data_IF_651769285059
#
_entry.id   IF_651769285059
#
_cell.length_a   1.000
_cell.length_b   1.000
_cell.length_c   1.000
_cell.angle_alpha   90.00
_cell.angle_beta   90.00
_cell.angle_gamma   90.00
#
_symmetry.space_group_name_H-M   'P 1'
#
loop_
_entity.id
_entity.type
_entity.pdbx_description
1 polymer ?
#
# COMPACT_ATOMS: atom_id res chain seq x y z
N UNK A 1 -10.64 11.60 -29.87
CA UNK A 1 -11.25 11.13 -28.47
C UNK A 1 -10.74 11.41 -27.42
N UNK A 2 -9.76 11.91 -26.55
CA UNK A 2 -9.14 11.59 -25.92
C UNK A 2 -9.34 10.60 -24.63
N UNK A 3 -7.97 9.76 -24.78
CA UNK A 3 -8.52 8.55 -23.77
C UNK A 3 -8.66 9.25 -22.47
N UNK A 4 -9.35 8.40 -21.30
CA UNK A 4 -9.02 8.68 -20.37
C UNK A 4 -7.95 8.03 -19.79
N UNK A 5 -6.97 9.09 -19.33
CA UNK A 5 -5.74 8.35 -18.82
C UNK A 5 -6.10 7.96 -17.07
N UNK A 6 -5.27 6.68 -16.74
CA UNK A 6 -5.60 6.36 -15.33
C UNK A 6 -4.18 6.03 -14.68
N UNK A 7 -3.97 6.40 -13.29
CA UNK A 7 -3.27 5.63 -12.70
C UNK A 7 -3.79 4.98 -11.89
N UNK A 8 -2.70 3.62 -11.76
CA UNK A 8 -3.05 2.62 -10.69
C UNK A 8 -2.08 2.71 -9.68
N UNK A 9 -2.07 2.99 -8.57
CA UNK A 9 -1.36 2.99 -7.50
C UNK A 9 -1.93 1.50 -6.36
N UNK A 10 -0.71 0.87 -6.25
CA UNK A 10 -0.59 -0.74 -5.44
C UNK A 10 -0.10 0.19 -3.91
N UNK A 11 -0.63 0.16 -2.87
CA UNK A 11 -0.16 0.33 -1.64
C UNK A 11 0.25 -0.90 -0.74
N UNK A 12 1.91 -1.58 -0.24
CA UNK A 12 1.83 -2.81 0.32
C UNK A 12 2.03 -2.10 1.90
N UNK A 13 1.93 -2.84 2.87
CA UNK A 13 2.10 -2.47 4.15
C UNK A 13 2.38 -3.60 5.11
N UNK A 14 2.58 -4.07 6.01
CA UNK A 14 2.76 -5.13 7.10
C UNK A 14 2.20 -4.26 8.52
N UNK A 15 1.49 -3.14 8.59
CA UNK A 15 0.69 -2.82 8.93
C UNK A 15 -0.31 -2.00 8.59
N UNK A 16 -1.95 -2.77 8.99
CA UNK A 16 -2.97 -2.07 8.46
C UNK A 16 -3.65 -0.45 8.81
N UNK A 17 -3.16 0.50 10.07
CA UNK A 17 -2.92 1.37 10.36
C UNK A 17 -2.16 2.78 9.45
N UNK A 18 -0.80 1.93 8.90
CA UNK A 18 -0.19 2.53 8.27
C UNK A 18 -0.51 3.08 6.29
N UNK A 19 -1.40 1.43 6.26
CA UNK A 19 -2.03 1.34 4.67
C UNK A 19 -3.07 2.55 4.63
N UNK A 20 -3.73 2.42 5.17
CA UNK A 20 -5.15 3.18 5.82
C UNK A 20 -4.37 4.53 5.61
N UNK A 21 -3.43 4.83 6.68
CA UNK A 21 -3.33 6.46 6.40
C UNK A 21 -2.28 6.89 5.51
N UNK A 22 -1.97 5.65 4.54
CA UNK A 22 -1.32 6.25 3.52
C UNK A 22 -2.59 6.34 2.34
N UNK A 23 -3.32 5.44 2.28
CA UNK A 23 -4.12 5.71 1.24
C UNK A 23 -5.00 6.79 1.68
N UNK A 24 -5.92 6.88 2.22
CA UNK A 24 -6.59 8.79 2.69
C UNK A 24 -5.72 9.65 2.61
N UNK A 25 -4.30 9.90 2.64
CA UNK A 25 -3.38 11.05 2.61
C UNK A 25 -3.32 11.04 1.06
N UNK A 26 -3.62 9.79 0.17
CA UNK A 26 -3.29 9.61 -1.27
C UNK A 26 -5.00 10.28 -2.15
N UNK A 27 -5.53 9.82 -1.84
CA UNK A 27 -7.45 10.03 -1.99
C UNK A 27 -7.36 11.55 -1.51
N UNK A 28 -7.22 12.15 -0.61
CA UNK A 28 -7.35 13.12 -0.23
C UNK A 28 -6.32 14.12 -1.07
N UNK A 29 -5.49 13.80 -1.78
CA UNK A 29 -4.40 14.73 -2.35
C UNK A 29 -4.72 14.46 -3.67
N UNK A 30 -5.24 13.66 -4.54
CA UNK A 30 -5.71 13.16 -5.96
C UNK A 30 -7.01 14.75 -5.45
N UNK A 31 -7.91 14.29 -4.63
CA UNK A 31 -9.34 15.21 -5.19
C UNK A 31 -8.80 16.54 -4.96
N UNK A 32 -7.68 17.14 -4.12
CA UNK A 32 -7.16 18.31 -3.91
C UNK A 32 -7.00 19.26 -5.19
N UNK A 33 -5.81 18.00 -6.38
CA UNK A 33 -5.43 18.33 -7.56
C UNK A 33 -6.60 18.31 -8.67
N UNK A 34 -7.93 18.00 -8.41
CA UNK A 34 -9.39 18.12 -8.79
C UNK A 34 -9.20 16.68 -10.03
N UNK A 35 -8.73 15.20 -9.39
CA UNK A 35 -8.95 14.48 -10.29
C UNK A 35 -9.93 13.22 -9.80
N UNK A 36 -10.39 12.59 -10.13
CA UNK A 36 -11.47 11.83 -9.95
C UNK A 36 -10.75 10.22 -9.24
N UNK A 37 -11.41 9.97 -8.01
CA UNK A 37 -10.68 9.01 -7.42
C UNK A 37 -11.51 7.49 -7.19
N UNK A 38 -11.11 6.56 -7.88
CA UNK A 38 -11.77 5.11 -7.41
C UNK A 38 -11.07 5.06 -5.82
N UNK A 39 -12.24 4.83 -5.28
CA UNK A 39 -11.25 4.13 -3.91
C UNK A 39 -10.27 4.40 -3.13
N UNK A 40 -9.90 3.84 -2.10
CA UNK A 40 -9.38 2.52 -2.28
C UNK A 40 -10.02 1.29 -1.95
N UNK A 41 -9.92 0.29 -2.12
CA UNK A 41 -10.16 -0.64 -2.45
C UNK A 41 -9.15 -1.59 -1.75
N UNK A 42 -9.80 -2.06 -0.81
CA UNK A 42 -8.68 -3.39 -0.16
C UNK A 42 -8.70 -4.84 -0.96
N UNK A 43 -7.47 -4.75 -1.13
CA UNK A 43 -7.04 -6.69 -1.90
C UNK A 43 -7.16 -7.20 -0.34
N UNK A 44 -6.94 -8.55 -1.02
CA UNK A 44 -7.21 -9.98 -0.24
C UNK A 44 -5.41 -9.76 0.62
N UNK A 45 -5.54 -9.96 1.87
CA UNK A 45 -4.41 -9.45 2.55
C UNK A 45 -3.37 -11.08 2.33
N UNK A 46 -2.27 -11.16 1.72
CA UNK A 46 -1.05 -12.31 2.37
C UNK A 46 -1.57 -12.44 3.49
N UNK A 47 -1.51 -13.72 3.62
CA UNK A 47 -0.75 -14.46 5.30
C UNK A 47 0.24 -15.13 5.27
N UNK A 48 1.57 -15.07 5.92
CA UNK A 48 2.88 -15.95 5.66
C UNK A 48 3.07 -16.27 7.22
N UNK A 49 3.18 -17.33 7.43
CA UNK A 49 3.92 -18.08 8.67
C UNK A 49 5.16 -18.44 8.40
N UNK A 50 5.80 -17.81 9.14
CA UNK A 50 7.61 -18.08 9.33
C UNK A 50 7.75 -18.40 10.41
N UNK A 51 8.17 -19.71 10.06
CA UNK A 51 8.79 -20.52 11.62
C UNK A 51 10.12 -20.28 11.62
N UNK A 52 10.80 -20.23 12.83
CA UNK A 52 11.81 -19.94 12.95
C UNK A 52 12.33 -21.03 13.88
N UNK A 53 13.19 -21.72 13.94
CA UNK A 53 13.99 -22.39 14.60
C UNK A 53 15.60 -21.90 15.50
N UNK A 54 14.79 -21.52 16.42
CA UNK A 54 16.29 -21.68 17.41
C UNK A 54 16.67 -23.07 17.57
N UNK A 55 18.17 -22.28 17.97
CA UNK A 55 19.04 -23.05 18.74
C UNK A 55 18.97 -23.28 19.55
N UNK A 56 17.88 -23.78 20.31
CA UNK A 56 17.90 -23.87 21.74
C UNK A 56 18.48 -26.11 22.41
N UNK A 57 19.77 -25.18 22.92
CA UNK A 57 20.70 -26.84 23.23
C UNK A 57 19.69 -27.45 24.39
N UNK A 58 19.70 -28.61 24.42
CA UNK A 58 19.34 -29.69 25.58
C UNK A 58 17.67 -29.74 25.61
N UNK A 59 17.28 -28.64 25.26
CA UNK A 59 15.64 -28.81 25.01
C UNK A 59 14.71 -29.17 23.82
N UNK A 60 13.78 -28.99 24.11
CA UNK A 60 12.86 -29.48 23.17
C UNK A 60 13.08 -28.37 22.00
N UNK A 61 12.65 -28.33 20.64
CA UNK A 61 12.05 -27.41 19.98
C UNK A 61 11.97 -26.41 20.14
N UNK A 62 12.80 -24.77 20.20
CA UNK A 62 11.96 -23.83 20.09
C UNK A 62 11.92 -23.49 19.40
N UNK A 63 10.51 -23.74 18.75
CA UNK A 63 9.92 -23.09 16.84
C UNK A 63 9.28 -21.51 17.99
N UNK A 64 9.65 -20.47 17.50
CA UNK A 64 8.58 -19.61 17.25
C UNK A 64 8.07 -19.49 15.73
N UNK A 65 6.77 -19.27 15.69
CA UNK A 65 5.99 -18.86 14.69
C UNK A 65 5.39 -17.48 14.26
N UNK A 66 5.61 -16.68 13.73
CA UNK A 66 5.01 -15.49 13.32
C UNK A 66 4.38 -15.82 12.23
N UNK A 67 3.47 -14.74 12.04
CA UNK A 67 2.26 -14.47 11.80
C UNK A 67 3.17 -13.05 10.96
N UNK A 68 3.00 -13.11 9.09
CA UNK A 68 3.11 -11.69 8.52
C UNK A 68 2.04 -12.03 7.65
N UNK A 69 1.62 -10.86 8.25
CA UNK A 69 0.30 -10.08 6.83
C UNK A 69 0.53 -8.81 6.30
N UNK A 70 0.79 -8.95 5.37
CA UNK A 70 0.84 -8.08 3.74
C UNK A 70 -0.57 -7.72 3.40
N UNK A 71 -0.90 -6.62 4.51
CA UNK A 71 -1.83 -5.74 3.62
C UNK A 71 -2.07 -5.05 2.12
N UNK A 72 -2.78 -4.66 1.26
CA UNK A 72 -2.73 -4.55 -0.02
C UNK A 72 -4.04 -3.49 -0.01
N UNK A 73 -3.92 -2.25 -0.59
CA UNK A 73 -4.56 -1.20 -1.51
C UNK A 73 -4.67 -0.48 -2.53
N UNK A 74 -5.80 -0.64 -3.40
CA UNK A 74 -5.65 -0.17 -4.65
C UNK A 74 -6.43 1.02 -5.18
N UNK A 75 -5.63 1.81 -5.05
CA UNK A 75 -6.50 3.15 -5.45
C UNK A 75 -6.38 3.71 -7.19
N UNK A 76 -7.48 4.18 -8.17
CA UNK A 76 -7.25 4.25 -9.08
C UNK A 76 -7.40 5.86 -9.48
N UNK A 77 -6.87 6.26 -10.04
CA UNK A 77 -6.90 7.98 -10.00
C UNK A 77 -6.94 8.07 -11.57
N UNK A 78 -8.22 8.71 -12.10
CA UNK A 78 -9.09 8.67 -13.29
C UNK A 78 -8.40 10.07 -13.45
N UNK A 79 -8.45 10.61 -15.01
CA UNK A 79 -7.84 12.06 -15.23
C UNK A 79 -7.09 12.70 -14.73
N UNK A 80 -5.83 11.67 -14.38
CA UNK A 80 -5.26 12.98 -13.33
C UNK A 80 -4.21 14.23 -14.36
N UNK A 81 -4.41 15.11 -13.70
CA UNK A 81 -3.68 16.47 -14.33
C UNK A 81 -2.16 16.46 -13.85
N UNK A 82 -0.85 17.26 -14.76
CA UNK A 82 -0.04 16.84 -14.73
C UNK A 82 0.05 17.64 -12.76
N UNK A 83 -0.43 18.02 -12.28
CA UNK A 83 -0.01 18.60 -10.52
C UNK A 83 -0.58 17.67 -10.14
N UNK A 84 -1.48 16.70 -10.26
CA UNK A 84 -1.70 15.81 -9.49
C UNK A 84 -0.41 14.27 -9.39
N UNK A 85 -0.07 13.64 -10.90
CA UNK A 85 1.13 13.35 -10.92
C UNK A 85 2.06 14.17 -10.11
N UNK A 86 2.81 14.86 -10.42
CA UNK A 86 3.59 16.08 -9.44
C UNK A 86 3.53 16.35 -8.15
N UNK A 87 2.31 15.93 -8.22
CA UNK A 87 1.93 16.10 -6.30
C UNK A 87 2.06 15.05 -5.38
N UNK A 88 1.55 13.79 -6.35
CA UNK A 88 2.26 12.48 -5.67
C UNK A 88 3.29 11.62 -5.56
N UNK A 89 4.09 12.37 -6.53
CA UNK A 89 5.89 11.66 -6.72
C UNK A 89 6.17 12.59 -5.75
N UNK A 90 5.52 13.72 -4.83
CA UNK A 90 6.51 14.70 -3.87
C UNK A 90 5.49 14.07 -2.53
N UNK A 91 4.69 13.23 -2.69
CA UNK A 91 4.07 12.73 -1.57
C UNK A 91 4.95 12.21 -0.47
N UNK A 92 4.68 12.58 0.59
CA UNK A 92 5.74 11.96 2.19
C UNK A 92 4.50 11.17 2.25
N UNK A 93 4.98 9.49 2.44
CA UNK A 93 4.54 8.68 2.64
C UNK A 93 4.72 7.78 4.41
N UNK A 94 4.04 7.57 5.15
CA UNK A 94 4.93 6.74 6.35
C UNK A 94 5.84 5.71 5.98
N UNK A 95 7.14 5.72 6.75
CA UNK A 95 7.98 4.57 6.46
C UNK A 95 7.37 3.21 6.85
N UNK A 96 7.34 2.09 6.12
CA UNK A 96 6.71 0.89 6.12
C UNK A 96 5.82 0.78 5.25
N UNK A 97 5.39 1.88 4.50
CA UNK A 97 4.74 1.62 3.69
C UNK A 97 5.26 1.39 1.86
N UNK A 98 5.15 0.52 1.26
CA UNK A 98 5.61 0.37 0.28
C UNK A 98 4.18 0.96 -1.43
N UNK A 99 4.77 1.83 -2.08
CA UNK A 99 3.96 2.56 -2.76
C UNK A 99 4.77 1.76 -4.60
N UNK A 100 3.33 2.05 -5.61
CA UNK A 100 3.45 0.72 -6.59
C UNK A 100 2.81 1.97 -7.42
N UNK A 101 3.50 2.59 -8.39
CA UNK A 101 2.41 3.41 -9.52
C UNK A 101 3.01 3.03 -10.68
N UNK A 102 1.24 2.45 -11.33
CA UNK A 102 1.13 2.22 -13.01
C UNK A 102 0.85 3.00 -13.99
N UNK A 103 1.21 3.59 -14.48
CA UNK A 103 0.76 4.82 -15.51
C UNK A 103 -0.08 4.19 -16.70
#
# INVERSE_FOLDING_TARGET
MANAEKIRIRLKAYDHSLIDQASEKIVETAKLTGAKVSGPIPLPTEREIVTILRAVHKYKESREQFERRTHKRLIDIINPGQKTVETLMTLDLPAGVEIEIKL
#
